data_IF_850260957751
#
_entry.id   IF_850260957751
#
_cell.length_a   1.000
_cell.length_b   1.000
_cell.length_c   1.000
_cell.angle_alpha   90.00
_cell.angle_beta   90.00
_cell.angle_gamma   90.00
#
_symmetry.space_group_name_H-M   'P 1'
#
loop_
_entity.id
_entity.type
_entity.pdbx_description
1 polymer ?
#
# COMPACT_ATOMS: atom_id res chain seq x y z
N UNK A 1 -31.79 5.94 -4.55
CA UNK A 1 -31.85 4.73 -3.90
C UNK A 1 -32.37 3.74 -4.85
N UNK A 2 -33.47 3.97 -5.98
CA UNK A 2 -34.09 3.01 -6.53
C UNK A 2 -32.91 2.79 -8.00
N UNK A 3 -31.71 3.08 -8.01
CA UNK A 3 -30.50 2.69 -9.03
C UNK A 3 -29.41 1.51 -8.40
N UNK A 4 -29.85 1.51 -7.08
CA UNK A 4 -28.91 0.47 -6.18
C UNK A 4 -30.14 -0.87 -6.27
N UNK A 5 -31.09 -0.69 -5.82
CA UNK A 5 -32.33 -1.75 -6.05
C UNK A 5 -32.02 -2.46 -7.23
N UNK A 6 -32.00 -1.72 -8.44
CA UNK A 6 -31.80 -2.70 -9.65
C UNK A 6 -30.76 -3.20 -10.16
N UNK A 7 -29.69 -2.54 -9.16
CA UNK A 7 -28.24 -3.01 -9.49
C UNK A 7 -28.31 -4.51 -8.79
N UNK A 8 -28.55 -4.64 -7.73
CA UNK A 8 -28.68 -5.31 -7.14
C UNK A 8 -29.62 -7.01 -6.92
N UNK A 9 -30.64 -6.55 -7.91
CA UNK A 9 -31.92 -7.08 -8.59
C UNK A 9 -30.81 -8.16 -9.75
N UNK A 10 -30.42 -7.00 -10.51
CA UNK A 10 -29.32 -7.67 -11.56
C UNK A 10 -28.27 -8.50 -11.23
N UNK A 11 -27.29 -8.38 -10.40
CA UNK A 11 -26.07 -8.85 -10.08
C UNK A 11 -26.64 -10.18 -8.92
N UNK A 12 -27.79 -10.09 -8.62
CA UNK A 12 -28.36 -11.50 -8.10
C UNK A 12 -29.01 -12.22 -9.23
N UNK A 13 -29.70 -11.35 -9.85
CA UNK A 13 -30.03 -12.61 -10.89
C UNK A 13 -29.02 -13.00 -11.75
N UNK A 14 -27.83 -12.11 -12.24
CA UNK A 14 -27.39 -12.98 -12.56
C UNK A 14 -26.38 -14.18 -12.27
N UNK A 15 -26.18 -14.23 -10.72
CA UNK A 15 -25.60 -15.15 -9.54
C UNK A 15 -26.61 -16.41 -9.63
N UNK A 16 -27.77 -15.86 -9.57
CA UNK A 16 -28.62 -17.21 -9.54
C UNK A 16 -28.88 -17.84 -11.00
N UNK A 17 -28.85 -16.99 -12.26
CA UNK A 17 -29.09 -17.56 -13.43
C UNK A 17 -27.79 -18.55 -14.00
N UNK A 18 -26.70 -17.96 -13.33
CA UNK A 18 -25.33 -19.15 -13.84
C UNK A 18 -25.26 -20.16 -12.82
N UNK A 19 -26.02 -20.35 -11.07
CA UNK A 19 -26.43 -21.39 -10.39
C UNK A 19 -27.58 -22.33 -11.10
N UNK A 20 -28.43 -22.08 -11.53
CA UNK A 20 -29.09 -22.96 -12.24
C UNK A 20 -28.88 -23.81 -13.58
N UNK A 21 -27.85 -23.13 -14.03
CA UNK A 21 -27.65 -23.30 -15.67
C UNK A 21 -26.71 -24.70 -14.96
N UNK A 22 -26.15 -24.38 -14.07
CA UNK A 22 -24.57 -26.16 -13.38
C UNK A 22 -25.69 -26.43 -12.45
N UNK A 23 -27.12 -26.57 -12.08
CA UNK A 23 -27.65 -27.71 -11.06
C UNK A 23 -27.05 -27.37 -9.98
N UNK A 24 -26.84 -26.15 -9.49
CA UNK A 24 -26.34 -25.77 -7.97
C UNK A 24 -27.67 -24.96 -7.15
N UNK A 25 -27.84 -25.35 -5.93
CA UNK A 25 -29.27 -24.45 -5.35
C UNK A 25 -28.11 -22.91 -4.81
N UNK A 26 -26.73 -23.09 -4.45
CA UNK A 26 -26.65 -22.45 -3.92
C UNK A 26 -25.99 -20.73 -4.67
N UNK A 27 -26.15 -19.56 -4.50
CA UNK A 27 -25.73 -17.98 -5.51
C UNK A 27 -23.95 -18.63 -5.35
N UNK A 28 -23.39 -18.38 -6.29
CA UNK A 28 -21.59 -18.66 -6.25
C UNK A 28 -21.10 -17.44 -5.29
N UNK A 29 -20.76 -18.51 -4.38
CA UNK A 29 -20.03 -17.62 -3.14
C UNK A 29 -18.72 -17.87 -3.37
N UNK A 30 -17.94 -16.97 -4.11
CA UNK A 30 -16.26 -17.07 -3.78
C UNK A 30 -16.19 -17.51 -2.44
N UNK A 31 -14.75 -18.72 -2.51
CA UNK A 31 -14.00 -18.96 -1.79
C UNK A 31 -13.52 -17.59 -0.62
N UNK A 32 -13.64 -17.25 0.40
CA UNK A 32 -12.89 -15.86 1.14
C UNK A 32 -11.53 -15.99 0.74
N UNK A 33 -10.74 -16.94 0.62
CA UNK A 33 -9.81 -16.55 -0.22
C UNK A 33 -9.64 -16.26 -1.44
N UNK A 34 -10.46 -15.96 -2.33
CA UNK A 34 -10.30 -15.96 -3.92
C UNK A 34 -11.45 -14.41 -3.79
N UNK A 35 -12.08 -14.20 -2.57
CA UNK A 35 -12.49 -12.74 -3.16
C UNK A 35 -11.53 -11.81 -1.91
N UNK A 36 -10.78 -12.17 -1.62
CA UNK A 36 -9.60 -11.36 -1.13
C UNK A 36 -8.65 -11.40 -1.84
N UNK A 37 -8.12 -12.48 -2.66
CA UNK A 37 -6.88 -12.27 -3.35
C UNK A 37 -8.06 -11.17 -4.74
N UNK A 38 -9.08 -11.43 -5.40
CA UNK A 38 -9.56 -10.46 -6.12
C UNK A 38 -9.71 -9.22 -6.13
N UNK A 39 -9.87 -8.94 -4.89
CA UNK A 39 -10.04 -7.61 -4.30
C UNK A 39 -8.81 -6.87 -3.80
N UNK A 40 -7.73 -7.48 -2.88
CA UNK A 40 -6.97 -7.08 -3.08
C UNK A 40 -6.20 -6.31 -4.28
N UNK A 41 -6.02 -7.28 -5.54
CA UNK A 41 -5.26 -7.01 -7.09
C UNK A 41 -6.10 -6.10 -7.90
N UNK A 42 -7.31 -6.00 -7.46
CA UNK A 42 -7.85 -5.00 -8.15
C UNK A 42 -7.55 -3.47 -7.65
N UNK A 43 -7.37 -3.55 -6.40
CA UNK A 43 -7.24 -2.52 -5.65
C UNK A 43 -5.50 -2.04 -6.23
N UNK A 44 -4.57 -2.87 -6.07
CA UNK A 44 -3.48 -2.91 -6.29
C UNK A 44 -3.59 -2.07 -7.95
N UNK A 45 -3.98 -2.75 -8.39
CA UNK A 45 -4.17 -2.36 -9.94
C UNK A 45 -4.53 -1.00 -10.41
N UNK A 46 -6.01 -0.53 -9.59
CA UNK A 46 -6.45 0.90 -9.13
C UNK A 46 -6.08 1.94 -8.39
N UNK A 47 -4.74 1.65 -7.93
CA UNK A 47 -3.16 2.02 -7.35
C UNK A 47 -2.89 2.90 -8.19
N UNK A 48 -2.03 1.80 -9.87
CA UNK A 48 -1.29 2.20 -10.54
C UNK A 48 -1.99 3.74 -11.43
N UNK A 49 -3.22 3.59 -11.72
CA UNK A 49 -3.95 5.22 -12.20
C UNK A 49 -3.63 6.22 -11.59
N UNK A 50 -3.93 5.94 -10.16
CA UNK A 50 -3.60 7.02 -9.19
C UNK A 50 -2.17 7.24 -9.24
N UNK A 51 -1.16 6.76 -9.15
CA UNK A 51 0.26 6.88 -8.99
C UNK A 51 0.74 7.73 -10.21
N UNK A 52 0.11 6.83 -11.61
CA UNK A 52 0.85 7.29 -12.64
C UNK A 52 0.62 8.71 -13.21
N UNK A 53 1.49 9.44 -13.77
CA UNK A 53 0.90 11.02 -14.26
C UNK A 53 -0.10 10.97 -15.22
N UNK A 54 0.13 10.09 -16.32
CA UNK A 54 -0.52 10.12 -17.64
C UNK A 54 -1.46 8.33 -17.97
N UNK A 55 -2.31 8.07 -18.64
CA UNK A 55 -2.32 7.39 -19.29
C UNK A 55 -1.84 6.14 -20.00
N UNK A 56 -0.79 7.41 -20.10
CA UNK A 56 -0.07 6.10 -21.03
C UNK A 56 1.19 5.75 -20.12
N UNK A 57 1.62 6.15 -19.00
CA UNK A 57 2.25 6.04 -17.96
C UNK A 57 1.96 4.89 -17.59
N UNK A 58 0.59 4.48 -17.19
CA UNK A 58 -0.41 3.56 -16.38
C UNK A 58 0.23 2.69 -17.34
N UNK A 59 -0.47 2.48 -18.61
CA UNK A 59 -0.30 1.73 -19.27
C UNK A 59 1.30 0.74 -19.39
N UNK A 60 2.31 1.57 -19.67
CA UNK A 60 3.26 1.20 -19.40
C UNK A 60 4.20 0.33 -18.06
N UNK A 61 3.73 0.89 -17.17
CA UNK A 61 3.59 -0.01 -16.11
C UNK A 61 2.69 -1.03 -16.01
N UNK A 62 1.72 -1.44 -16.19
CA UNK A 62 0.96 -2.49 -16.81
C UNK A 62 2.15 -3.66 -17.44
N UNK A 63 2.19 -3.36 -18.80
CA UNK A 63 3.03 -3.85 -19.90
C UNK A 63 4.36 -4.16 -19.03
N UNK A 64 4.98 -4.03 -18.03
CA UNK A 64 6.44 -4.30 -17.84
C UNK A 64 6.07 -4.99 -16.28
N UNK A 65 4.79 -5.01 -15.84
CA UNK A 65 4.56 -5.81 -14.63
C UNK A 65 4.83 -7.15 -14.67
N UNK A 66 5.03 -7.70 -15.74
CA UNK A 66 5.41 -9.24 -16.23
C UNK A 66 6.64 -9.21 -16.80
N UNK A 67 7.13 -8.46 -16.88
CA UNK A 67 8.43 -7.90 -17.98
C UNK A 67 9.80 -8.32 -17.02
N UNK A 68 9.49 -8.12 -15.83
CA UNK A 68 10.67 -8.65 -14.38
C UNK A 68 11.28 -10.08 -14.38
N UNK A 69 11.06 -10.99 -15.75
CA UNK A 69 11.81 -12.24 -15.55
C UNK A 69 13.15 -12.45 -16.80
N UNK A 70 13.04 -11.27 -17.96
CA UNK A 70 13.66 -11.26 -18.84
C UNK A 70 15.28 -10.99 -18.77
N UNK A 71 15.24 -9.55 -18.56
CA UNK A 71 16.65 -8.79 -18.81
C UNK A 71 17.30 -8.56 -17.46
N UNK A 72 18.20 -8.92 -16.97
CA UNK A 72 19.16 -8.61 -15.82
C UNK A 72 18.24 -7.29 -14.79
N UNK A 73 17.59 -8.01 -14.77
CA UNK A 73 15.97 -7.06 -13.98
C UNK A 73 16.91 -6.09 -12.15
N UNK A 74 17.79 -6.67 -11.85
CA UNK A 74 18.50 -6.02 -10.61
C UNK A 74 18.76 -4.71 -10.62
N UNK A 75 19.54 -4.38 -12.06
CA UNK A 75 20.07 -2.90 -11.88
C UNK A 75 18.88 -1.75 -12.63
N UNK A 76 17.82 -2.31 -12.98
CA UNK A 76 16.36 -1.23 -13.07
C UNK A 76 15.98 -1.07 -11.82
N UNK A 77 16.24 -2.24 -10.91
CA UNK A 77 15.39 -1.75 -9.09
C UNK A 77 16.41 -0.43 -8.45
N UNK A 78 17.62 -0.47 -8.68
CA UNK A 78 18.86 0.59 -8.38
C UNK A 78 18.57 1.47 -9.19
N UNK A 79 18.07 1.50 -10.23
CA UNK A 79 18.47 2.43 -11.31
C UNK A 79 17.68 4.07 -11.21
N UNK A 80 16.27 3.90 -10.25
CA UNK A 80 16.24 5.42 -9.35
C UNK A 80 16.77 6.20 -8.15
N UNK A 81 17.27 5.02 -7.77
CA UNK A 81 18.59 5.15 -6.40
C UNK A 81 19.38 6.04 -6.73
N UNK A 82 20.42 5.45 -8.07
CA UNK A 82 21.55 6.13 -8.84
C UNK A 82 21.17 7.70 -9.35
N UNK A 83 19.86 7.69 -10.16
CA UNK A 83 19.54 8.87 -10.54
C UNK A 83 19.30 9.68 -9.42
N UNK A 84 19.00 9.68 -8.15
CA UNK A 84 18.68 10.29 -6.90
C UNK A 84 20.03 10.99 -6.11
N UNK A 85 21.59 10.31 -6.96
CA UNK A 85 22.31 10.48 -6.28
C UNK A 85 22.78 10.03 -5.20
N UNK A 86 21.91 9.09 -4.59
CA UNK A 86 21.73 8.48 -3.53
C UNK A 86 22.42 7.48 -3.65
N UNK A 87 23.25 6.55 -2.76
CA UNK A 87 23.50 4.73 -2.58
C UNK A 87 22.92 4.44 -2.11
N UNK A 88 21.93 3.25 -3.14
CA UNK A 88 21.23 2.39 -2.68
C UNK A 88 21.10 1.27 -2.16
N UNK A 89 22.55 0.79 -1.72
CA UNK A 89 22.61 -0.01 -1.03
C UNK A 89 22.01 0.81 0.53
N UNK A 90 22.88 1.34 0.89
CA UNK A 90 22.65 2.85 2.27
C UNK A 90 21.26 3.17 2.39
N UNK A 91 20.15 3.03 1.05
CA UNK A 91 19.30 3.46 1.57
C UNK A 91 17.97 2.21 2.05
N UNK A 92 18.28 0.87 1.17
CA UNK A 92 18.13 0.16 1.79
C UNK A 92 17.89 -0.84 2.81
N UNK A 93 19.54 -0.50 3.24
CA UNK A 93 19.95 -1.41 4.55
C UNK A 93 19.06 -0.45 5.62
N UNK A 94 18.85 0.95 5.45
CA UNK A 94 18.26 1.82 6.56
C UNK A 94 16.67 1.57 6.33
N UNK A 95 16.19 1.11 5.04
CA UNK A 95 14.88 0.88 5.27
C UNK A 95 14.61 -0.30 5.63
N UNK A 96 15.40 -1.50 5.41
CA UNK A 96 15.48 -2.76 6.19
C UNK A 96 15.38 -2.24 7.51
N UNK A 97 16.36 -1.64 8.40
CA UNK A 97 16.77 -1.85 9.40
C UNK A 97 15.69 -1.20 10.39
N UNK A 98 14.93 0.17 9.51
CA UNK A 98 13.60 0.59 10.40
C UNK A 98 12.46 -0.39 10.29
N UNK A 99 12.15 -0.82 9.36
CA UNK A 99 11.40 -2.28 8.97
C UNK A 99 11.31 -2.98 10.50
N UNK A 100 12.67 -3.30 10.41
CA UNK A 100 13.22 -4.54 12.07
C UNK A 100 12.68 -3.66 13.15
N UNK A 101 13.34 -2.45 13.58
CA UNK A 101 13.00 -1.84 14.46
C UNK A 101 11.61 -1.49 14.68
N UNK A 102 10.78 -1.56 13.82
CA UNK A 102 9.34 -1.26 14.00
C UNK A 102 9.08 -2.68 14.89
N UNK A 103 9.22 -3.41 13.93
CA UNK A 103 9.16 -5.06 14.08
C UNK A 103 9.23 -5.45 15.30
N UNK A 104 10.58 -4.63 16.08
CA UNK A 104 10.96 -5.19 17.37
C UNK A 104 10.14 -4.68 18.57
N UNK A 105 9.77 -3.41 18.40
CA UNK A 105 8.91 -2.19 19.53
C UNK A 105 7.84 -3.12 18.85
N UNK A 106 6.98 -3.49 17.67
CA UNK A 106 5.72 -3.93 18.02
C UNK A 106 5.77 -5.36 18.69
N UNK A 107 6.91 -6.06 18.88
CA UNK A 107 7.02 -7.14 19.32
C UNK A 107 7.40 -7.13 20.77
N UNK A 108 8.00 -6.15 21.10
CA UNK A 108 8.07 -5.63 22.85
C UNK A 108 6.82 -5.13 23.48
N UNK A 109 5.73 -4.40 22.47
CA UNK A 109 4.48 -3.97 22.85
C UNK A 109 3.69 -5.13 23.02
N UNK A 110 3.65 -6.30 22.49
CA UNK A 110 2.67 -7.44 22.74
C UNK A 110 3.14 -8.27 23.86
N UNK A 111 4.24 -8.24 24.43
CA UNK A 111 4.93 -9.00 26.01
C UNK A 111 4.06 -8.19 26.79
N UNK A 112 3.65 -7.19 26.61
CA UNK A 112 2.78 -6.84 28.00
C UNK A 112 3.60 -5.06 28.09
N UNK A 113 4.65 -4.57 27.47
CA UNK A 113 5.37 -3.55 27.91
C UNK A 113 4.29 -2.78 27.09
N UNK A 114 2.97 -2.06 27.84
CA UNK A 114 2.83 -0.79 27.09
C UNK A 114 3.17 0.16 27.31
N UNK A 115 4.51 0.35 26.07
CA UNK A 115 5.34 1.49 25.96
C UNK A 115 4.70 2.86 25.83
N UNK A 116 3.24 2.81 25.58
CA UNK A 116 2.69 4.18 25.70
C UNK A 116 2.68 4.41 26.67
N UNK A 117 2.07 4.00 27.89
CA UNK A 117 1.54 4.17 29.12
C UNK A 117 2.80 4.37 29.84
N UNK A 118 3.83 3.60 29.97
CA UNK A 118 5.17 4.23 30.30
C UNK A 118 5.78 5.32 29.91
N UNK A 119 5.42 6.09 29.12
CA UNK A 119 6.12 6.94 27.79
C UNK A 119 5.20 8.02 28.09
N UNK A 120 4.05 8.42 29.36
CA UNK A 120 3.49 9.52 29.22
C UNK A 120 3.77 9.66 30.76
N UNK A 121 4.83 8.53 31.43
CA UNK A 121 4.97 8.71 33.00
C UNK A 121 6.53 9.62 32.70
N UNK A 122 7.12 9.82 31.91
CA UNK A 122 8.55 10.30 31.90
C UNK A 122 8.32 11.72 31.76
N UNK A 123 9.23 12.64 32.08
CA UNK A 123 9.44 13.77 32.51
C UNK A 123 8.84 14.83 31.00
N UNK A 124 8.25 15.81 31.24
CA UNK A 124 8.24 16.80 30.39
C UNK A 124 9.52 16.78 29.43
N UNK A 125 10.78 17.15 29.32
CA UNK A 125 11.56 17.36 28.60
C UNK A 125 11.72 16.19 27.97
N UNK A 126 11.80 15.60 28.77
CA UNK A 126 12.50 13.86 27.84
C UNK A 126 10.99 13.78 26.43
N UNK A 127 9.93 14.14 26.69
CA UNK A 127 8.72 13.67 25.57
C UNK A 127 9.36 14.92 24.86
N UNK A 128 9.64 15.92 25.03
CA UNK A 128 9.63 17.20 23.80
C UNK A 128 11.07 16.96 22.81
N UNK A 129 11.94 16.12 23.98
CA UNK A 129 13.29 15.71 23.06
C UNK A 129 12.91 14.85 22.09
N UNK A 130 11.79 13.72 22.47
CA UNK A 130 11.60 12.49 21.57
C UNK A 130 10.69 13.02 20.22
N UNK A 131 9.83 14.13 20.63
CA UNK A 131 8.75 14.77 20.07
C UNK A 131 9.85 15.80 18.65
N UNK A 132 10.80 16.21 19.42
CA UNK A 132 12.06 17.26 18.32
C UNK A 132 12.31 16.33 17.06
N UNK A 133 13.45 15.37 17.88
CA UNK A 133 13.80 14.24 17.18
C UNK A 133 13.25 13.50 16.84
N UNK A 134 11.98 13.04 16.33
CA UNK A 134 11.07 12.66 15.22
C UNK A 134 10.67 13.71 14.29
N UNK A 135 10.26 14.64 14.55
CA UNK A 135 9.98 16.05 14.14
C UNK A 135 11.39 16.17 12.85
N UNK A 136 12.67 16.38 13.60
CA UNK A 136 13.83 16.19 12.64
C UNK A 136 14.30 15.69 11.92
N UNK A 137 13.71 13.92 12.17
CA UNK A 137 13.56 12.58 11.32
C UNK A 137 12.93 12.73 10.41
N UNK A 138 12.21 12.79 10.58
CA UNK A 138 10.79 13.10 9.27
C UNK A 138 11.37 14.28 8.60
N UNK A 139 11.45 15.02 8.77
CA UNK A 139 11.92 16.04 8.17
C UNK A 139 13.24 15.84 7.21
N UNK A 140 14.76 15.26 7.59
CA UNK A 140 15.09 14.81 7.18
C UNK A 140 15.03 13.44 6.19
N UNK A 141 14.32 12.99 6.45
CA UNK A 141 14.12 11.45 5.72
C UNK A 141 13.09 11.27 4.76
N UNK A 142 12.43 12.60 5.23
CA UNK A 142 11.48 12.95 4.18
C UNK A 142 11.95 13.12 2.70
N UNK A 143 11.59 12.84 1.69
CA UNK A 143 11.68 13.19 0.40
C UNK A 143 10.68 14.55 0.13
N UNK A 144 11.23 15.15 -0.37
CA UNK A 144 10.13 17.01 -1.18
C UNK A 144 9.52 15.94 -2.38
N UNK A 145 8.42 15.57 -2.18
CA UNK A 145 7.94 14.94 -3.47
C UNK A 145 7.19 16.44 -3.72
N UNK A 146 7.58 17.27 -4.79
CA UNK A 146 7.03 17.93 -5.48
C UNK A 146 5.56 17.27 -5.69
N UNK A 147 4.54 17.07 -5.31
CA UNK A 147 3.04 17.11 -5.26
C UNK A 147 2.57 18.20 -5.77
N UNK A 148 2.33 18.44 -6.93
CA UNK A 148 1.87 19.73 -7.33
C UNK A 148 0.27 20.11 -6.46
N UNK A 149 -0.09 20.55 -5.66
CA UNK A 149 -1.81 21.03 -5.34
C UNK A 149 -2.35 21.25 -6.31
N UNK A 150 -2.88 20.14 -6.72
CA UNK A 150 -4.23 19.44 -7.15
C UNK A 150 -5.04 20.29 -6.74
N UNK A 151 -5.24 21.70 -7.27
CA UNK A 151 -6.67 22.14 -6.89
C UNK A 151 -8.04 21.52 -8.25
N UNK A 152 -8.62 20.54 -7.61
CA UNK A 152 -9.53 20.53 -7.80
C UNK A 152 -10.79 21.41 -8.15
N UNK A 153 -10.28 22.30 -9.17
CA UNK A 153 -11.31 24.12 -9.60
C UNK A 153 -12.34 22.81 -9.97
N UNK A 154 -13.66 22.82 -9.04
CA UNK A 154 -15.18 22.60 -9.43
C UNK A 154 -15.94 23.87 -10.51
#
# INVERSE_FOLDING_TARGET
HGLLVVLEVALSGATLWGARRMGRQAPWRLPPIVSIFTTFHLVLFTWIFFRANTLVDATLIIGRLFSLAGDNSWAAIYAPWVAAGVDPVWEMSLAVALIVLLEVIQWLERWGQNMERTFVTYSRPIRWAVYLFLAIATMNLGMSLDTPFIYFQF
#
